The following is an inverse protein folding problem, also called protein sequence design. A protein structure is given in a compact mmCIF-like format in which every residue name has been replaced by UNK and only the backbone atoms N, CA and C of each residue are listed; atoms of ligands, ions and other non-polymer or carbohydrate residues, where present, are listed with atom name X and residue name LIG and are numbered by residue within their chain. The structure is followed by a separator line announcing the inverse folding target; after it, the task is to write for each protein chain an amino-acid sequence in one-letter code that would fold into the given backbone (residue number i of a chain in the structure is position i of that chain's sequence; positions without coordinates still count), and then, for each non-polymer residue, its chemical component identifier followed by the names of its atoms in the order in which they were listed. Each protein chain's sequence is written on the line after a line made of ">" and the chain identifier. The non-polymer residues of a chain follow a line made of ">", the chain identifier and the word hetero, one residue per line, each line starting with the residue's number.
data_IF_853863968675
#
_entry.id   IF_853863968675
#
_cell.length_a   1.000
_cell.length_b   1.000
_cell.length_c   1.000
_cell.angle_alpha   90.00
_cell.angle_beta   90.00
_cell.angle_gamma   90.00
#
_symmetry.space_group_name_H-M   'P 1'
#
loop_
_entity.id
_entity.type
_entity.pdbx_description
1 polymer ?
2 polymer ?
3 water ?
#
# COMPACT_ATOMS: atom_id res chain seq x y z
N UNK A 22 -1.87 14.53 24.17
CA UNK A 22 -0.46 14.30 23.86
C UNK A 22 -0.32 13.70 22.46
N UNK A 23 -0.92 12.53 22.28
CA UNK A 23 -0.96 11.88 20.97
C UNK A 23 -1.75 12.73 20.00
N UNK A 24 -2.79 13.38 20.51
CA UNK A 24 -3.63 14.24 19.68
C UNK A 24 -2.85 15.48 19.27
N UNK A 25 -1.99 15.95 20.15
CA UNK A 25 -1.11 17.07 19.85
C UNK A 25 -0.04 16.67 18.84
N UNK A 26 0.51 15.48 19.02
CA UNK A 26 1.53 14.97 18.11
C UNK A 26 0.96 14.79 16.72
N UNK A 27 -0.21 14.15 16.61
CA UNK A 27 -0.79 13.95 15.29
C UNK A 27 -1.14 15.28 14.61
N UNK A 28 -1.54 16.25 15.42
CA UNK A 28 -1.86 17.56 14.89
C UNK A 28 -0.59 18.20 14.33
N UNK A 29 0.53 17.98 15.03
CA UNK A 29 1.80 18.51 14.57
C UNK A 29 2.18 17.84 13.25
N UNK A 30 1.84 16.57 13.11
CA UNK A 30 2.13 15.82 11.90
C UNK A 30 1.35 16.42 10.73
N UNK A 31 0.08 16.70 10.96
CA UNK A 31 -0.72 17.33 9.92
C UNK A 31 -0.22 18.73 9.55
N UNK A 32 0.23 19.49 10.53
CA UNK A 32 0.79 20.83 10.24
C UNK A 32 1.98 20.73 9.29
N UNK A 33 2.85 19.76 9.53
CA UNK A 33 4.01 19.59 8.65
C UNK A 33 3.61 19.21 7.23
N UNK A 34 2.63 18.31 7.09
CA UNK A 34 2.15 17.93 5.77
C UNK A 34 1.57 19.13 5.03
N UNK A 35 0.83 19.95 5.75
CA UNK A 35 0.24 21.15 5.17
C UNK A 35 1.34 22.08 4.68
N UNK A 36 2.42 22.14 5.45
CA UNK A 36 3.53 23.06 5.15
C UNK A 36 4.26 22.62 3.89
N UNK A 37 4.51 21.31 3.80
CA UNK A 37 5.18 20.72 2.63
C UNK A 37 4.44 21.02 1.32
N UNK A 38 3.11 20.98 1.38
CA UNK A 38 2.27 21.23 0.22
C UNK A 38 2.34 22.70 -0.16
N UNK A 39 2.34 23.56 0.84
CA UNK A 39 2.43 25.01 0.60
C UNK A 39 3.81 25.39 0.06
N UNK A 40 4.85 24.71 0.53
CA UNK A 40 6.21 25.01 0.12
C UNK A 40 6.51 24.53 -1.30
N UNK A 41 5.88 23.44 -1.71
CA UNK A 41 6.09 22.89 -3.05
C UNK A 41 7.18 21.84 -3.11
N UNK A 43 7.18 18.65 -1.70
CA UNK A 43 6.29 17.56 -2.11
C UNK A 43 5.39 17.96 -3.29
N UNK A 44 5.90 17.69 -4.49
CA UNK A 44 5.25 18.09 -5.75
C UNK A 44 4.33 17.01 -6.33
N UNK A 45 3.46 17.38 -7.26
CA UNK A 45 2.53 16.42 -7.86
C UNK A 45 2.28 16.68 -9.33
N UNK A 46 3.34 16.96 -10.07
CA UNK A 46 3.25 17.29 -11.48
C UNK A 46 2.77 16.13 -12.35
N UNK A 47 3.40 14.96 -12.22
CA UNK A 47 3.03 13.81 -13.04
C UNK A 47 1.56 13.45 -12.86
N UNK A 48 1.10 13.42 -11.62
CA UNK A 48 -0.27 13.02 -11.31
C UNK A 48 -1.29 14.01 -11.85
N UNK A 49 -0.83 15.20 -12.19
CA UNK A 49 -1.71 16.30 -12.62
C UNK A 49 -1.75 16.45 -14.13
N UNK A 50 -0.85 15.78 -14.84
CA UNK A 50 -0.86 15.78 -16.29
C UNK A 50 -2.23 15.38 -16.79
N UNK A 51 -2.71 16.07 -17.83
CA UNK A 51 -4.01 15.74 -18.45
C UNK A 51 -4.08 14.29 -18.93
N UNK A 52 -2.94 13.71 -19.31
CA UNK A 52 -2.91 12.31 -19.72
C UNK A 52 -3.08 11.36 -18.52
N UNK A 53 -2.85 11.87 -17.31
CA UNK A 53 -2.86 11.01 -16.11
C UNK A 53 -4.05 11.20 -15.17
N UNK A 54 -4.68 12.36 -15.22
CA UNK A 54 -5.75 12.66 -14.25
C UNK A 54 -6.80 11.53 -14.08
N UNK A 55 -7.18 10.91 -15.17
CA UNK A 55 -8.24 9.89 -15.06
C UNK A 55 -7.76 8.60 -14.36
N UNK A 56 -6.45 8.47 -14.17
CA UNK A 56 -5.89 7.26 -13.55
C UNK A 56 -5.82 7.34 -12.02
N UNK A 57 -6.28 8.47 -11.49
CA UNK A 57 -6.38 8.68 -10.05
C UNK A 57 -7.78 8.37 -9.56
N UNK A 58 -7.87 7.55 -8.52
CA UNK A 58 -9.17 7.17 -8.00
C UNK A 58 -9.84 8.40 -7.40
N UNK A 59 -9.06 9.24 -6.72
CA UNK A 59 -9.61 10.38 -6.01
C UNK A 59 -8.86 11.64 -6.41
N UNK A 60 -9.59 12.72 -6.72
CA UNK A 60 -8.97 13.97 -7.15
C UNK A 60 -8.06 14.57 -6.09
N UNK A 61 -8.29 14.21 -4.82
CA UNK A 61 -7.50 14.83 -3.76
C UNK A 61 -6.34 13.97 -3.25
N UNK A 62 -6.02 12.91 -3.99
CA UNK A 62 -4.93 12.01 -3.61
C UNK A 62 -4.06 11.73 -4.83
N UNK A 63 -2.93 12.46 -4.92
CA UNK A 63 -1.97 12.32 -6.00
C UNK A 63 -0.60 11.95 -5.45
N UNK A 64 0.14 11.11 -6.20
CA UNK A 64 1.44 10.69 -5.66
C UNK A 64 2.48 11.81 -5.79
N UNK A 65 3.33 11.95 -4.79
CA UNK A 65 4.45 12.88 -4.84
C UNK A 65 5.41 12.46 -5.93
N UNK A 66 5.85 13.43 -6.74
CA UNK A 66 6.83 13.19 -7.79
C UNK A 66 8.12 12.61 -7.23
N UNK A 67 8.51 13.10 -6.07
CA UNK A 67 9.81 12.76 -5.47
C UNK A 67 9.99 11.28 -5.14
N UNK A 68 8.90 10.55 -4.97
CA UNK A 68 8.97 9.16 -4.54
C UNK A 68 8.01 8.29 -5.34
N UNK A 69 7.46 8.84 -6.42
CA UNK A 69 6.45 8.10 -7.16
C UNK A 69 7.04 6.88 -7.85
N UNK A 70 6.19 5.89 -8.09
CA UNK A 70 6.58 4.68 -8.80
C UNK A 70 6.56 4.95 -10.31
N UNK A 71 7.70 4.75 -10.96
CA UNK A 71 7.82 5.02 -12.38
C UNK A 71 7.86 3.72 -13.18
N UNK A 72 6.88 3.52 -14.05
CA UNK A 72 6.73 2.25 -14.77
C UNK A 72 7.44 2.31 -16.13
N UNK A 73 8.42 1.45 -16.34
CA UNK A 73 9.12 1.40 -17.62
C UNK A 73 8.78 0.12 -18.41
N UNK A 74 7.99 -0.77 -17.82
CA UNK A 74 7.63 -2.00 -18.54
C UNK A 74 6.74 -1.65 -19.73
N UNK A 75 7.09 -2.17 -20.91
CA UNK A 75 6.39 -1.87 -22.16
C UNK A 75 6.61 -0.42 -22.65
N UNK A 76 7.65 0.22 -22.13
CA UNK A 76 8.01 1.59 -22.53
C UNK A 76 8.05 1.74 -24.04
N UNK A 77 8.80 0.85 -24.67
CA UNK A 77 9.00 0.83 -26.12
C UNK A 77 7.69 0.83 -26.91
N UNK A 78 6.62 0.33 -26.28
CA UNK A 78 5.31 0.29 -26.93
C UNK A 78 4.54 1.59 -26.71
N UNK A 79 5.13 2.50 -25.95
CA UNK A 79 4.50 3.79 -25.71
C UNK A 79 3.56 3.84 -24.52
N UNK A 80 3.58 2.82 -23.67
CA UNK A 80 2.80 2.84 -22.44
C UNK A 80 3.32 3.92 -21.49
N UNK A 81 2.38 4.59 -20.83
CA UNK A 81 2.69 5.66 -19.89
C UNK A 81 3.45 5.15 -18.66
N UNK A 82 4.28 5.99 -18.07
CA UNK A 82 5.01 5.57 -16.86
C UNK A 82 4.18 5.71 -15.57
N UNK A 83 2.94 6.17 -15.69
CA UNK A 83 2.19 6.63 -14.53
C UNK A 83 1.30 5.60 -13.81
N UNK A 84 1.40 5.59 -12.49
CA UNK A 84 0.45 4.87 -11.64
C UNK A 84 0.36 5.64 -10.33
N UNK A 85 -0.82 5.67 -9.73
CA UNK A 85 -0.95 6.42 -8.50
C UNK A 85 -0.37 5.58 -7.37
N UNK A 86 0.91 5.79 -7.06
CA UNK A 86 1.58 4.95 -6.07
C UNK A 86 2.96 5.52 -5.79
N UNK A 87 3.49 5.24 -4.59
CA UNK A 87 4.77 5.77 -4.18
C UNK A 87 5.61 4.69 -3.49
N UNK A 88 6.92 4.82 -3.60
CA UNK A 88 7.82 3.99 -2.82
C UNK A 88 7.95 4.55 -1.42
N UNK A 89 8.05 3.65 -0.45
CA UNK A 89 8.31 4.01 0.91
C UNK A 89 9.54 3.18 1.35
N UNK A 90 10.53 3.85 1.93
CA UNK A 90 11.75 3.18 2.34
C UNK A 90 11.55 2.40 3.64
N UNK A 91 12.26 1.29 3.78
CA UNK A 91 12.14 0.44 4.95
C UNK A 91 13.23 0.71 5.97
N UNK A 92 13.33 -0.17 6.96
CA UNK A 92 14.24 0.05 8.08
C UNK A 92 15.69 0.12 7.63
N UNK A 93 16.05 -0.64 6.61
CA UNK A 93 17.44 -0.70 6.15
C UNK A 93 17.72 0.36 5.09
N UNK A 94 16.74 1.23 4.84
CA UNK A 94 16.89 2.29 3.87
C UNK A 94 16.57 1.85 2.45
N UNK A 95 16.24 0.58 2.26
CA UNK A 95 15.88 0.10 0.93
C UNK A 95 14.45 0.52 0.57
N UNK A 96 14.10 0.36 -0.70
CA UNK A 96 12.72 0.63 -1.15
C UNK A 96 11.86 -0.57 -0.80
N UNK A 97 11.37 -0.61 0.44
CA UNK A 97 10.72 -1.79 1.00
C UNK A 97 9.22 -1.93 0.71
N UNK A 98 8.55 -0.81 0.50
CA UNK A 98 7.12 -0.84 0.17
C UNK A 98 6.78 -0.03 -1.06
N UNK A 99 5.77 -0.51 -1.79
CA UNK A 99 5.03 0.28 -2.73
C UNK A 99 3.65 0.52 -2.13
N UNK A 100 3.33 1.79 -1.91
CA UNK A 100 2.01 2.18 -1.42
C UNK A 100 1.24 2.73 -2.60
N UNK A 101 0.11 2.11 -2.93
CA UNK A 101 -0.68 2.49 -4.11
C UNK A 101 -2.19 2.36 -3.84
N UNK A 102 -2.99 2.94 -4.74
CA UNK A 102 -4.45 2.96 -4.60
C UNK A 102 -5.02 1.62 -5.05
N UNK A 103 -6.30 1.40 -4.77
CA UNK A 103 -6.96 0.22 -5.31
C UNK A 103 -7.17 0.49 -6.79
N UNK A 104 -6.70 -0.42 -7.65
CA UNK A 104 -6.80 -0.23 -9.10
C UNK A 104 -8.22 0.00 -9.62
N UNK A 105 -8.30 0.80 -10.69
CA UNK A 105 -9.55 1.11 -11.38
C UNK A 105 -9.72 0.16 -12.55
N UNK A 106 -10.93 0.13 -13.13
CA UNK A 106 -11.12 -0.79 -14.26
C UNK A 106 -10.05 -0.60 -15.32
N UNK A 107 -9.66 0.66 -15.54
CA UNK A 107 -8.74 1.00 -16.62
C UNK A 107 -7.28 1.13 -16.19
N UNK A 108 -6.97 0.89 -14.91
CA UNK A 108 -5.57 0.85 -14.49
C UNK A 108 -5.14 -0.52 -13.96
N UNK A 109 -5.95 -1.55 -14.18
CA UNK A 109 -5.61 -2.91 -13.80
C UNK A 109 -4.32 -3.34 -14.49
N UNK A 110 -4.20 -3.01 -15.78
CA UNK A 110 -2.98 -3.32 -16.51
C UNK A 110 -1.77 -2.62 -15.91
N UNK A 111 -1.94 -1.38 -15.47
CA UNK A 111 -0.80 -0.64 -14.91
C UNK A 111 -0.42 -1.26 -13.56
N UNK A 112 -1.43 -1.72 -12.81
CA UNK A 112 -1.19 -2.38 -11.52
C UNK A 112 -0.30 -3.60 -11.70
N UNK A 113 -0.63 -4.41 -12.69
CA UNK A 113 0.19 -5.59 -12.98
C UNK A 113 1.56 -5.24 -13.54
N UNK A 114 1.64 -4.17 -14.33
CA UNK A 114 2.94 -3.71 -14.79
C UNK A 114 3.84 -3.41 -13.60
N UNK A 115 3.28 -2.75 -12.60
CA UNK A 115 3.99 -2.43 -11.37
C UNK A 115 4.46 -3.71 -10.66
N UNK A 116 3.54 -4.65 -10.48
CA UNK A 116 3.84 -5.87 -9.74
C UNK A 116 4.97 -6.62 -10.45
N UNK A 117 4.88 -6.67 -11.77
CA UNK A 117 5.87 -7.40 -12.58
C UNK A 117 7.23 -6.71 -12.63
N UNK A 118 7.24 -5.43 -12.95
CA UNK A 118 8.50 -4.71 -13.07
C UNK A 118 9.37 -4.83 -11.82
N UNK A 119 8.75 -4.63 -10.66
CA UNK A 119 9.51 -4.60 -9.42
C UNK A 119 9.61 -5.93 -8.68
N UNK A 120 9.23 -7.01 -9.36
CA UNK A 120 9.41 -8.35 -8.82
C UNK A 120 8.65 -8.61 -7.53
N UNK A 121 7.48 -7.97 -7.39
CA UNK A 121 6.68 -8.09 -6.17
C UNK A 121 6.26 -9.54 -5.97
N UNK A 122 6.43 -10.04 -4.75
CA UNK A 122 6.01 -11.39 -4.41
C UNK A 122 4.75 -11.43 -3.54
N UNK A 123 4.53 -10.36 -2.78
CA UNK A 123 3.39 -10.32 -1.88
C UNK A 123 2.63 -9.00 -2.01
N UNK A 124 1.31 -9.11 -2.13
CA UNK A 124 0.42 -7.96 -2.18
C UNK A 124 -0.45 -7.96 -0.94
N UNK A 125 -0.43 -6.88 -0.17
CA UNK A 125 -1.36 -6.74 0.95
C UNK A 125 -2.47 -5.75 0.62
N UNK A 126 -3.71 -6.23 0.72
CA UNK A 126 -4.89 -5.43 0.43
C UNK A 126 -5.68 -5.21 1.73
N UNK A 127 -5.86 -3.95 2.10
CA UNK A 127 -6.51 -3.60 3.36
C UNK A 127 -7.98 -3.20 3.21
N UNK A 128 -8.50 -3.17 1.99
CA UNK A 128 -9.87 -2.74 1.74
C UNK A 128 -10.72 -3.85 1.10
N UNK A 129 -12.01 -3.56 0.86
CA UNK A 129 -12.87 -4.43 0.07
C UNK A 129 -13.26 -3.76 -1.26
N UNK A 130 -13.73 -4.55 -2.21
CA UNK A 130 -14.15 -4.01 -3.50
C UNK A 130 -15.28 -2.99 -3.33
N UNK A 131 -16.16 -3.25 -2.40
CA UNK A 131 -17.28 -2.35 -2.11
C UNK A 131 -17.29 -1.93 -0.65
N UNK A 132 -17.30 -0.64 -0.40
CA UNK A 132 -17.39 -0.10 0.95
C UNK A 132 -18.32 1.10 0.98
N UNK A 133 -19.21 1.14 1.93
CA UNK A 133 -20.27 2.15 2.00
C UNK A 133 -21.10 2.22 0.74
N UNK A 134 -21.32 1.08 0.10
CA UNK A 134 -22.05 1.01 -1.13
C UNK A 134 -21.37 1.53 -2.39
N UNK A 135 -20.15 2.02 -2.26
CA UNK A 135 -19.43 2.56 -3.38
C UNK A 135 -18.33 1.59 -3.82
N UNK A 136 -17.93 1.62 -5.09
CA UNK A 136 -16.84 0.76 -5.53
C UNK A 136 -15.52 1.41 -5.11
N UNK A 137 -14.67 0.63 -4.45
CA UNK A 137 -13.48 1.15 -3.79
C UNK A 137 -12.21 0.56 -4.36
N UNK A 138 -12.33 -0.58 -5.02
CA UNK A 138 -11.18 -1.24 -5.62
C UNK A 138 -11.68 -2.33 -6.57
N UNK A 139 -11.07 -2.41 -7.75
CA UNK A 139 -11.43 -3.46 -8.70
C UNK A 139 -10.76 -4.78 -8.37
N UNK A 140 -11.44 -5.89 -8.61
CA UNK A 140 -10.82 -7.20 -8.45
C UNK A 140 -9.72 -7.33 -9.49
N UNK A 141 -8.49 -7.58 -9.04
CA UNK A 141 -7.39 -7.75 -9.96
C UNK A 141 -6.85 -9.17 -9.95
N UNK A 142 -7.49 -10.04 -9.15
CA UNK A 142 -7.04 -11.41 -8.95
C UNK A 142 -8.02 -12.44 -9.51
N UNK A 143 -7.55 -13.68 -9.63
CA UNK A 143 -8.39 -14.89 -9.61
C UNK A 143 -9.46 -14.93 -10.70
N UNK A 144 -10.54 -15.73 -10.61
CA UNK A 144 -10.94 -16.59 -9.48
C UNK A 144 -10.92 -18.08 -9.84
N UNK A 145 -11.51 -18.91 -8.98
CA UNK A 145 -11.53 -20.36 -9.20
C UNK A 145 -12.04 -20.72 -10.60
N UNK A 146 -11.22 -21.43 -11.36
CA UNK A 146 -11.57 -21.81 -12.72
C UNK A 146 -12.01 -20.60 -13.56
N UNK A 147 -11.47 -19.43 -13.23
CA UNK A 147 -11.79 -18.20 -13.96
C UNK A 147 -10.58 -17.28 -14.05
N UNK A 148 -9.66 -17.57 -14.97
CA UNK A 148 -8.47 -16.73 -15.20
C UNK A 148 -8.80 -15.28 -15.58
N UNK A 149 -7.93 -14.36 -15.21
CA UNK A 149 -8.10 -12.96 -15.53
C UNK A 149 -7.04 -12.51 -16.51
N UNK A 150 -7.47 -12.05 -17.68
CA UNK A 150 -6.56 -11.54 -18.69
C UNK A 150 -6.59 -10.01 -18.66
N UNK A 151 -5.45 -9.39 -18.37
CA UNK A 151 -5.33 -7.95 -18.46
C UNK A 151 -4.19 -7.67 -19.40
N UNK A 152 -4.51 -7.14 -20.58
CA UNK A 152 -3.52 -6.95 -21.61
C UNK A 152 -2.73 -8.23 -21.83
N UNK A 153 -1.41 -8.12 -21.80
CA UNK A 153 -0.52 -9.24 -22.00
C UNK A 153 -0.35 -10.11 -20.75
N UNK A 154 -1.06 -9.76 -19.66
CA UNK A 154 -0.97 -10.55 -18.44
C UNK A 154 -2.09 -11.58 -18.34
N UNK A 155 -1.73 -12.78 -17.91
CA UNK A 155 -2.74 -13.78 -17.59
C UNK A 155 -2.62 -14.17 -16.12
N UNK A 156 -3.67 -13.90 -15.34
CA UNK A 156 -3.66 -14.21 -13.91
C UNK A 156 -4.50 -15.45 -13.65
N UNK A 157 -3.92 -16.44 -12.98
CA UNK A 157 -4.65 -17.67 -12.67
C UNK A 157 -4.63 -17.93 -11.17
N UNK A 158 -5.78 -18.34 -10.63
CA UNK A 158 -5.88 -18.69 -9.22
C UNK A 158 -5.41 -20.12 -8.99
N UNK A 159 -4.28 -20.27 -8.33
CA UNK A 159 -3.74 -21.58 -8.00
C UNK A 159 -4.46 -22.18 -6.80
N UNK A 160 -4.61 -21.39 -5.75
CA UNK A 160 -5.38 -21.84 -4.60
C UNK A 160 -5.69 -20.64 -3.74
N UNK A 161 -6.71 -20.77 -2.90
CA UNK A 161 -7.01 -19.75 -1.92
C UNK A 161 -7.43 -20.40 -0.62
N UNK A 162 -7.26 -19.68 0.48
CA UNK A 162 -7.69 -20.19 1.77
C UNK A 162 -7.70 -19.05 2.76
N UNK A 163 -8.35 -19.28 3.89
CA UNK A 163 -8.37 -18.29 4.94
C UNK A 163 -7.15 -18.43 5.82
N UNK A 164 -6.46 -17.31 6.06
CA UNK A 164 -5.39 -17.27 7.03
C UNK A 164 -6.03 -17.25 8.42
N UNK A 165 -7.15 -16.53 8.52
CA UNK A 165 -7.98 -16.43 9.72
C UNK A 165 -9.28 -15.82 9.25
N UNK A 166 -10.24 -15.63 10.15
CA UNK A 166 -11.58 -15.24 9.71
C UNK A 166 -11.62 -13.89 8.99
N UNK A 167 -10.57 -13.10 9.12
CA UNK A 167 -10.58 -11.74 8.56
C UNK A 167 -9.68 -11.60 7.34
N UNK A 168 -8.98 -12.66 6.96
CA UNK A 168 -7.93 -12.53 5.95
C UNK A 168 -7.93 -13.69 4.97
N UNK A 169 -8.10 -13.39 3.69
CA UNK A 169 -7.94 -14.40 2.65
C UNK A 169 -6.51 -14.40 2.14
N UNK A 170 -5.98 -15.59 1.87
CA UNK A 170 -4.68 -15.72 1.25
C UNK A 170 -4.87 -16.39 -0.12
N UNK A 171 -4.61 -15.64 -1.18
CA UNK A 171 -4.74 -16.19 -2.52
C UNK A 171 -3.36 -16.41 -3.13
N UNK A 172 -3.17 -17.58 -3.72
CA UNK A 172 -1.93 -17.87 -4.43
C UNK A 172 -2.18 -17.77 -5.92
N UNK A 173 -1.51 -16.81 -6.56
CA UNK A 173 -1.75 -16.50 -7.96
C UNK A 173 -0.60 -16.91 -8.85
N UNK A 174 -0.94 -17.35 -10.04
CA UNK A 174 0.05 -17.59 -11.08
C UNK A 174 -0.07 -16.45 -12.08
N UNK A 175 1.00 -15.70 -12.27
CA UNK A 175 0.97 -14.57 -13.20
C UNK A 175 1.90 -14.82 -14.39
N UNK A 176 1.32 -14.73 -15.59
CA UNK A 176 2.06 -15.01 -16.81
C UNK A 176 2.14 -13.80 -17.72
N UNK A 177 3.37 -13.47 -18.13
CA UNK A 177 3.65 -12.32 -18.97
C UNK A 177 4.83 -12.64 -19.87
N UNK A 178 4.63 -12.51 -21.18
CA UNK A 178 5.69 -12.74 -22.16
C UNK A 178 6.46 -14.04 -21.94
N UNK A 179 5.72 -15.14 -21.80
CA UNK A 179 6.31 -16.48 -21.74
C UNK A 179 6.90 -16.83 -20.37
N UNK A 180 6.91 -15.86 -19.45
CA UNK A 180 7.45 -16.11 -18.13
C UNK A 180 6.32 -16.24 -17.10
N UNK A 181 6.52 -17.09 -16.10
CA UNK A 181 5.52 -17.31 -15.06
C UNK A 181 6.09 -17.08 -13.67
N UNK A 182 5.29 -16.43 -12.82
CA UNK A 182 5.70 -16.19 -11.44
C UNK A 182 4.58 -16.50 -10.49
N UNK A 183 4.92 -16.77 -9.23
CA UNK A 183 3.92 -16.87 -8.18
C UNK A 183 3.84 -15.53 -7.46
N UNK A 184 2.61 -15.08 -7.23
CA UNK A 184 2.38 -13.87 -6.46
C UNK A 184 1.31 -14.18 -5.43
N UNK A 185 1.56 -13.77 -4.18
CA UNK A 185 0.60 -14.02 -3.11
C UNK A 185 -0.16 -12.73 -2.81
N UNK A 186 -1.46 -12.88 -2.58
CA UNK A 186 -2.29 -11.75 -2.16
C UNK A 186 -2.96 -12.05 -0.83
N UNK A 187 -2.81 -11.14 0.12
CA UNK A 187 -3.50 -11.24 1.39
C UNK A 187 -4.49 -10.08 1.45
N UNK A 188 -5.77 -10.40 1.68
CA UNK A 188 -6.81 -9.38 1.76
C UNK A 188 -7.49 -9.33 3.13
N UNK A 189 -7.39 -8.17 3.80
CA UNK A 189 -8.06 -7.96 5.08
C UNK A 189 -9.50 -7.48 4.84
N UNK A 190 -10.47 -8.22 5.38
CA UNK A 190 -11.87 -8.06 5.02
C UNK A 190 -12.65 -7.00 5.80
N UNK A 191 -12.21 -6.68 7.02
CA UNK A 191 -13.02 -5.85 7.89
C UNK A 191 -12.20 -4.76 8.57
N UNK A 192 -11.70 -3.83 7.77
CA UNK A 192 -10.94 -2.69 8.27
C UNK A 192 -11.48 -1.48 7.52
N UNK A 193 -12.26 -0.62 8.21
CA UNK A 193 -12.86 0.54 7.53
C UNK A 193 -11.84 1.65 7.34
N UNK A 194 -11.96 2.37 6.23
CA UNK A 194 -11.16 3.57 6.00
C UNK A 194 -11.31 4.53 7.18
N UNK A 195 -10.23 5.25 7.49
CA UNK A 195 -10.20 6.21 8.59
C UNK A 195 -10.12 5.56 9.97
N UNK A 196 -10.41 4.27 10.04
CA UNK A 196 -10.43 3.55 11.31
C UNK A 196 -9.40 2.45 11.48
N UNK A 197 -9.72 1.48 12.33
CA UNK A 197 -8.75 0.46 12.71
C UNK A 197 -9.31 -0.92 12.38
N UNK A 198 -8.45 -1.92 12.29
CA UNK A 198 -8.96 -3.25 11.92
C UNK A 198 -9.83 -3.88 13.00
N UNK A 199 -10.82 -4.66 12.56
CA UNK A 199 -11.74 -5.36 13.44
C UNK A 199 -10.99 -6.22 14.47
N UNK A 200 -9.82 -6.72 14.08
CA UNK A 200 -8.99 -7.54 14.94
C UNK A 200 -7.51 -7.17 14.78
N UNK A 201 -6.97 -6.43 15.75
CA UNK A 201 -5.55 -6.07 15.75
C UNK A 201 -4.60 -7.27 15.70
N UNK A 202 -4.97 -8.39 16.30
CA UNK A 202 -4.13 -9.58 16.25
C UNK A 202 -4.11 -10.14 14.85
N UNK A 203 -5.24 -10.08 14.16
CA UNK A 203 -5.31 -10.58 12.79
C UNK A 203 -4.49 -9.71 11.84
N UNK A 204 -4.42 -8.43 12.12
CA UNK A 204 -3.56 -7.56 11.31
C UNK A 204 -2.09 -7.99 11.45
N UNK A 205 -1.64 -8.22 12.68
CA UNK A 205 -0.25 -8.62 12.89
C UNK A 205 0.02 -9.96 12.23
N UNK A 206 -0.95 -10.87 12.29
CA UNK A 206 -0.82 -12.16 11.61
C UNK A 206 -0.66 -11.95 10.10
N UNK A 207 -1.33 -10.93 9.58
CA UNK A 207 -1.18 -10.58 8.16
C UNK A 207 0.26 -10.22 7.82
N UNK A 208 0.82 -9.33 8.62
CA UNK A 208 2.20 -8.86 8.41
C UNK A 208 3.19 -10.01 8.57
N UNK A 209 2.95 -10.86 9.58
CA UNK A 209 3.83 -12.01 9.84
C UNK A 209 3.84 -12.98 8.66
N UNK A 210 2.66 -13.24 8.12
CA UNK A 210 2.52 -14.17 7.00
C UNK A 210 3.09 -13.54 5.73
N UNK A 211 2.86 -12.24 5.54
CA UNK A 211 3.48 -11.52 4.42
C UNK A 211 4.99 -11.73 4.46
N UNK A 212 5.58 -11.57 5.63
CA UNK A 212 7.03 -11.68 5.76
C UNK A 212 7.54 -13.10 5.51
N UNK A 213 6.74 -14.09 5.89
CA UNK A 213 7.10 -15.49 5.68
C UNK A 213 7.11 -15.79 4.18
N UNK A 214 6.07 -15.37 3.50
CA UNK A 214 5.99 -15.51 2.04
C UNK A 214 7.07 -14.70 1.32
N UNK A 215 7.30 -13.47 1.76
CA UNK A 215 8.33 -12.62 1.16
C UNK A 215 9.68 -13.30 1.25
N UNK A 216 9.96 -13.94 2.39
CA UNK A 216 11.24 -14.57 2.62
C UNK A 216 12.38 -13.58 2.54
N UNK A 217 13.58 -14.06 2.25
CA UNK A 217 14.67 -13.15 1.95
C UNK A 217 14.45 -12.66 0.54
N UNK A 218 15.18 -11.63 0.14
CA UNK A 218 14.94 -11.04 -1.17
C UNK A 218 14.55 -9.59 -1.03
N UNK A 219 15.13 -8.74 -1.89
CA UNK A 219 15.02 -7.28 -1.76
C UNK A 219 13.75 -6.69 -2.36
N UNK A 220 12.93 -7.49 -3.03
CA UNK A 220 11.72 -6.96 -3.67
C UNK A 220 10.77 -6.28 -2.67
N UNK A 221 10.16 -5.17 -3.09
CA UNK A 221 9.22 -4.46 -2.20
C UNK A 221 7.90 -5.22 -2.00
N UNK A 222 7.30 -5.05 -0.82
CA UNK A 222 5.93 -5.48 -0.62
C UNK A 222 5.02 -4.47 -1.28
N UNK A 223 3.98 -4.94 -1.96
CA UNK A 223 2.96 -4.05 -2.49
C UNK A 223 1.80 -3.95 -1.51
N UNK A 224 1.53 -2.73 -1.06
CA UNK A 224 0.49 -2.49 -0.07
C UNK A 224 -0.51 -1.49 -0.63
N UNK A 225 -1.79 -1.81 -0.54
CA UNK A 225 -2.81 -0.91 -1.07
C UNK A 225 -4.11 -0.96 -0.28
N UNK A 226 -4.86 0.13 -0.36
CA UNK A 226 -6.18 0.20 0.22
C UNK A 226 -7.08 0.71 -0.88
N UNK A 227 -8.01 1.61 -0.59
CA UNK A 227 -8.79 2.19 -1.70
C UNK A 227 -8.03 3.38 -2.28
N UNK A 228 -7.65 4.32 -1.40
CA UNK A 228 -6.87 5.48 -1.83
C UNK A 228 -5.37 5.21 -1.78
N UNK A 229 -4.96 4.25 -0.97
CA UNK A 229 -3.55 4.01 -0.71
C UNK A 229 -3.01 4.97 0.33
N UNK A 230 -3.88 5.39 1.25
CA UNK A 230 -3.47 6.30 2.30
C UNK A 230 -3.52 5.61 3.67
N UNK A 231 -4.51 5.98 4.49
CA UNK A 231 -4.54 5.56 5.88
C UNK A 231 -4.28 4.10 6.18
N UNK A 232 -5.10 3.20 5.65
CA UNK A 232 -4.94 1.79 5.98
C UNK A 232 -3.62 1.26 5.46
N UNK A 233 -3.20 1.81 4.32
CA UNK A 233 -1.94 1.44 3.67
C UNK A 233 -0.75 1.86 4.54
N UNK A 234 -0.78 3.10 5.02
CA UNK A 234 0.29 3.61 5.85
C UNK A 234 0.38 2.93 7.21
N UNK A 235 -0.77 2.60 7.79
CA UNK A 235 -0.79 1.84 9.05
C UNK A 235 -0.08 0.50 8.88
N UNK A 236 -0.43 -0.24 7.82
CA UNK A 236 0.25 -1.51 7.53
C UNK A 236 1.76 -1.34 7.35
N UNK A 237 2.17 -0.41 6.50
CA UNK A 237 3.60 -0.20 6.27
C UNK A 237 4.32 0.14 7.56
N UNK A 238 3.72 1.00 8.38
CA UNK A 238 4.35 1.41 9.64
C UNK A 238 4.50 0.26 10.62
N UNK A 239 3.47 -0.59 10.71
CA UNK A 239 3.53 -1.72 11.61
C UNK A 239 4.65 -2.68 11.15
N UNK A 240 4.74 -2.91 9.85
CA UNK A 240 5.79 -3.80 9.36
C UNK A 240 7.17 -3.18 9.58
N UNK A 241 7.26 -1.87 9.33
CA UNK A 241 8.50 -1.13 9.50
C UNK A 241 9.05 -1.35 10.93
N UNK A 242 8.20 -1.11 11.92
CA UNK A 242 8.62 -1.21 13.32
C UNK A 242 8.85 -2.65 13.76
N UNK A 243 8.07 -3.58 13.21
CA UNK A 243 8.28 -4.99 13.51
C UNK A 243 9.64 -5.43 12.98
N UNK A 244 9.95 -5.03 11.76
CA UNK A 244 11.22 -5.32 11.12
C UNK A 244 12.38 -4.73 11.93
N UNK A 245 12.19 -3.52 12.42
CA UNK A 245 13.19 -2.84 13.25
C UNK A 245 13.43 -3.70 14.50
N UNK A 246 12.34 -4.11 15.13
CA UNK A 246 12.38 -4.88 16.37
C UNK A 246 13.08 -6.23 16.14
N UNK A 247 12.83 -6.84 15.00
CA UNK A 247 13.36 -8.16 14.71
C UNK A 247 14.77 -8.16 14.14
N UNK A 248 15.20 -7.06 13.53
CA UNK A 248 16.44 -7.09 12.76
C UNK A 248 17.50 -6.05 13.12
N UNK A 249 17.14 -5.04 13.88
CA UNK A 249 18.09 -3.97 14.19
C UNK A 249 18.05 -3.55 15.64
N UNK A 250 19.10 -2.85 16.06
CA UNK A 250 19.10 -2.23 17.37
C UNK A 250 18.28 -0.95 17.27
N UNK A 251 17.37 -0.77 18.22
CA UNK A 251 16.54 0.42 18.28
C UNK A 251 17.40 1.64 18.58
N UNK A 252 17.30 2.69 17.75
CA UNK A 252 17.98 3.95 18.09
C UNK A 252 17.54 4.43 19.47
N UNK A 253 18.47 5.02 20.24
CA UNK A 253 18.17 5.49 21.59
C UNK A 253 17.21 6.68 21.57
N UNK A 254 16.98 7.24 20.38
CA UNK A 254 16.03 8.34 20.22
C UNK A 254 14.88 7.94 19.29
N UNK A 255 14.60 6.64 19.19
CA UNK A 255 13.52 6.18 18.34
C UNK A 255 12.21 6.90 18.65
N UNK A 256 11.53 7.36 17.61
CA UNK A 256 10.32 8.15 17.79
C UNK A 256 9.27 7.77 16.75
N UNK A 257 8.07 7.43 17.22
CA UNK A 257 6.99 7.09 16.32
C UNK A 257 6.57 8.31 15.52
N UNK A 258 6.64 9.48 16.15
CA UNK A 258 6.38 10.75 15.46
C UNK A 258 7.25 10.85 14.22
N UNK A 259 8.56 10.64 14.39
CA UNK A 259 9.52 10.70 13.29
C UNK A 259 9.20 9.71 12.18
N UNK A 260 8.86 8.48 12.56
CA UNK A 260 8.56 7.43 11.57
C UNK A 260 7.34 7.81 10.73
N UNK A 261 6.24 8.11 11.40
CA UNK A 261 5.01 8.48 10.70
C UNK A 261 5.21 9.73 9.83
N UNK A 262 5.94 10.71 10.35
CA UNK A 262 6.25 11.91 9.56
C UNK A 262 6.96 11.55 8.26
N UNK A 263 7.98 10.71 8.35
CA UNK A 263 8.71 10.26 7.17
C UNK A 263 7.80 9.47 6.21
N UNK A 264 6.86 8.71 6.75
CA UNK A 264 5.91 7.96 5.93
C UNK A 264 5.04 8.91 5.11
N UNK A 265 4.51 9.93 5.78
CA UNK A 265 3.67 10.93 5.14
C UNK A 265 4.42 11.74 4.10
N UNK A 266 5.72 11.83 4.27
CA UNK A 266 6.56 12.56 3.34
C UNK A 266 6.70 11.75 2.07
N UNK A 267 6.50 10.43 2.17
CA UNK A 267 6.65 9.58 0.98
C UNK A 267 5.34 9.21 0.28
N UNK A 268 4.26 9.18 1.05
CA UNK A 268 2.94 8.86 0.51
C UNK A 268 1.93 9.74 1.23
N UNK A 269 1.14 10.52 0.48
CA UNK A 269 0.19 11.42 1.13
C UNK A 269 -0.73 10.73 2.13
N UNK A 270 -0.92 11.34 3.29
CA UNK A 270 -1.85 10.84 4.30
C UNK A 270 -1.57 9.41 4.69
N UNK A 271 -0.32 8.97 4.55
CA UNK A 271 0.11 7.72 5.15
C UNK A 271 -0.15 7.88 6.64
N UNK A 272 -1.07 7.10 7.16
CA UNK A 272 -1.65 7.34 8.49
C UNK A 272 -2.47 8.62 8.44
N UNK A 273 -3.75 8.43 8.27
CA UNK A 273 -4.65 9.45 7.84
C UNK A 273 -5.31 10.16 8.98
N UNK A 274 -5.47 9.45 10.08
CA UNK A 274 -6.32 9.87 11.16
C UNK A 274 -5.75 9.75 12.56
N UNK A 275 -6.24 10.58 13.48
CA UNK A 275 -5.83 10.53 14.86
C UNK A 275 -6.07 9.14 15.40
N UNK A 276 -7.23 8.60 15.13
CA UNK A 276 -7.59 7.26 15.57
C UNK A 276 -6.52 6.23 15.16
N UNK A 277 -6.14 6.27 13.88
CA UNK A 277 -5.11 5.37 13.37
C UNK A 277 -3.75 5.64 14.02
N UNK A 278 -3.44 6.91 14.26
CA UNK A 278 -2.18 7.26 14.91
C UNK A 278 -2.14 6.66 16.32
N UNK A 279 -3.24 6.79 17.05
CA UNK A 279 -3.34 6.22 18.39
C UNK A 279 -3.21 4.69 18.33
N UNK A 280 -3.85 4.11 17.32
CA UNK A 280 -3.83 2.66 17.15
C UNK A 280 -2.38 2.21 16.97
N UNK A 281 -1.67 2.97 16.15
CA UNK A 281 -0.27 2.71 15.87
C UNK A 281 0.57 2.70 17.14
N UNK A 282 0.34 3.68 17.99
CA UNK A 282 1.11 3.82 19.22
C UNK A 282 0.92 2.63 20.14
N UNK A 283 -0.34 2.25 20.33
CA UNK A 283 -0.67 1.13 21.19
C UNK A 283 -0.10 -0.18 20.65
N UNK A 284 -0.23 -0.37 19.34
CA UNK A 284 0.31 -1.55 18.66
C UNK A 284 1.84 -1.63 18.79
N UNK A 285 2.50 -0.50 18.59
CA UNK A 285 3.96 -0.45 18.67
C UNK A 285 4.43 -0.72 20.10
N UNK A 286 3.79 -0.07 21.07
CA UNK A 286 4.13 -0.33 22.48
C UNK A 286 3.95 -1.80 22.83
N UNK A 287 2.89 -2.41 22.32
CA UNK A 287 2.64 -3.82 22.54
C UNK A 287 3.77 -4.67 21.93
N UNK A 288 4.17 -4.34 20.71
CA UNK A 288 5.26 -5.07 20.03
C UNK A 288 6.59 -4.99 20.78
N UNK A 289 6.95 -3.79 21.21
CA UNK A 289 8.11 -3.59 22.07
C UNK A 289 7.92 -4.41 23.34
N UNK A 290 6.68 -4.46 23.82
CA UNK A 290 6.27 -5.21 25.02
C UNK A 290 6.15 -4.30 26.24
N UNK B 1 -16.05 12.55 -4.85
CA UNK B 1 -14.81 12.18 -5.56
C UNK B 1 -13.55 12.51 -4.76
N UNK B 2 -13.75 12.89 -3.49
CA UNK B 2 -12.63 13.17 -2.58
C UNK B 2 -12.56 12.11 -1.50
N UNK B 3 -11.34 11.82 -1.02
CA UNK B 3 -11.14 10.81 0.00
C UNK B 3 -10.68 11.48 1.30
N UNK B 4 -9.98 12.60 1.19
CA UNK B 4 -9.42 13.30 2.35
C UNK B 4 -10.23 14.55 2.76
N UNK B 5 -11.54 14.49 2.59
CA UNK B 5 -12.39 15.60 2.98
C UNK B 5 -12.16 16.07 4.41
N UNK B 6 -12.20 15.14 5.35
CA UNK B 6 -12.10 15.49 6.77
C UNK B 6 -10.67 15.42 7.31
N UNK B 7 -9.70 15.22 6.41
CA UNK B 7 -8.33 14.96 6.82
C UNK B 7 -7.29 15.74 6.01
#
# INVERSE_FOLDING_TARGET
>A
AADSARSFLERLEARGGREGAVLAGEFSDIQACSAAWKADGVCSTVAGSRPENVRKNRYKDVLPYDQTRVILSLLQEEGHSDYINGNFIRGVDGSLAYIATQGPLPHTLLDFWRLVWEFGVKVILMACREIENGRKRCERYWAQEQEPLQTGLFCITLIKEKWLNEDIMLRTLKVTFQKESRSVYQLQYMSWPDRGVPSSPDHMLAMVEEARRLQGSGPEPLCVHSSAGCGRTGVLCTVDYVRQLLLTQMIPPDFSLFDVVLKMRKQRPAAVQTEEQYRFLYHTVAQMFCSTLQNAS
>B
PEYLGLD
#
